data_IF_231626949119
#
_entry.id   IF_231626949119
#
_cell.length_a   1.000
_cell.length_b   1.000
_cell.length_c   1.000
_cell.angle_alpha   90.00
_cell.angle_beta   90.00
_cell.angle_gamma   90.00
#
_symmetry.space_group_name_H-M   'P 1'
#
loop_
_entity.id
_entity.type
_entity.pdbx_description
1 polymer ?
#
# COMPACT_ATOMS: atom_id res chain seq x y z
N UNK A 1 -16.45 7.54 -12.76
CA UNK A 1 -15.78 6.90 -11.24
C UNK A 1 -16.47 5.48 -11.14
N UNK A 2 -15.90 4.44 -11.01
CA UNK A 2 -16.77 3.23 -10.53
C UNK A 2 -17.23 3.43 -9.15
N UNK A 3 -18.21 3.25 -8.94
CA UNK A 3 -18.63 3.45 -7.72
C UNK A 3 -18.80 2.02 -6.95
N UNK A 4 -18.24 1.76 -6.61
CA UNK A 4 -17.94 0.53 -5.76
C UNK A 4 -18.58 0.82 -4.02
N UNK A 5 -19.59 0.41 -3.26
CA UNK A 5 -19.42 0.75 -1.89
C UNK A 5 -18.67 -0.14 -1.14
N UNK A 6 -17.90 0.11 -0.08
CA UNK A 6 -16.80 0.23 0.36
C UNK A 6 -17.18 -0.26 1.45
N UNK A 7 -17.63 -1.95 2.34
CA UNK A 7 -17.68 -2.70 3.53
C UNK A 7 -16.79 -1.72 4.81
N UNK A 8 -18.15 -1.26 5.61
CA UNK A 8 -17.42 -0.14 6.47
C UNK A 8 -16.31 -1.35 7.30
N UNK A 9 -16.72 -2.34 7.46
CA UNK A 9 -15.24 -3.44 7.89
C UNK A 9 -13.94 -3.33 7.58
N UNK A 10 -14.09 -3.43 6.30
CA UNK A 10 -13.03 -3.26 5.01
C UNK A 10 -12.28 -1.49 5.53
N UNK A 11 -12.92 -0.73 5.53
CA UNK A 11 -12.78 0.62 5.79
C UNK A 11 -12.18 0.91 7.21
N UNK A 12 -12.96 0.45 8.10
CA UNK A 12 -12.34 0.37 9.34
C UNK A 12 -10.71 -0.34 9.51
N UNK A 13 -10.49 -1.05 9.04
CA UNK A 13 -9.42 -2.34 9.30
C UNK A 13 -8.15 -1.33 8.53
N UNK A 14 -8.50 -0.87 7.05
CA UNK A 14 -7.64 -0.63 6.00
C UNK A 14 -7.40 1.17 6.78
N UNK A 15 -8.13 2.22 7.30
CA UNK A 15 -7.74 2.99 7.68
C UNK A 15 -7.13 2.87 9.02
N UNK A 16 -7.28 2.16 10.13
CA UNK A 16 -6.64 1.84 11.01
C UNK A 16 -4.94 1.68 10.86
N UNK A 17 -5.14 0.54 9.90
CA UNK A 17 -3.54 0.27 9.53
C UNK A 17 -2.54 1.50 8.99
N UNK A 18 -3.12 1.71 7.96
CA UNK A 18 -2.97 3.28 7.57
C UNK A 18 -2.23 4.23 8.34
N UNK A 19 -3.25 4.26 9.69
CA UNK A 19 -2.91 5.10 10.67
C UNK A 19 -2.07 4.60 11.93
N UNK A 20 -2.13 3.42 11.66
CA UNK A 20 -0.93 2.42 12.39
C UNK A 20 0.58 3.06 11.81
N UNK A 21 0.63 2.63 10.70
CA UNK A 21 1.93 3.04 9.78
C UNK A 21 2.30 4.35 9.59
N UNK A 22 1.65 5.17 9.36
CA UNK A 22 1.83 6.43 10.22
C UNK A 22 2.39 6.81 11.26
N UNK A 23 1.74 6.45 12.28
CA UNK A 23 2.20 7.04 13.61
C UNK A 23 3.65 6.18 14.16
N UNK A 24 3.77 5.15 13.17
CA UNK A 24 5.39 4.05 13.45
C UNK A 24 6.38 5.04 12.54
N UNK A 25 6.18 5.71 11.32
CA UNK A 25 6.55 6.56 10.41
C UNK A 25 6.83 7.92 11.46
N UNK A 26 5.95 8.78 12.04
CA UNK A 26 6.05 9.81 12.77
C UNK A 26 6.90 9.56 13.90
N UNK A 27 7.01 8.12 14.63
CA UNK A 27 8.18 7.82 15.52
C UNK A 27 9.47 7.52 15.21
N UNK A 28 9.65 7.26 13.99
CA UNK A 28 11.07 7.45 13.61
C UNK A 28 11.34 8.95 12.89
N UNK A 29 10.81 9.39 12.38
CA UNK A 29 11.23 10.18 11.63
C UNK A 29 10.69 12.09 12.66
N UNK A 30 9.85 11.81 13.74
CA UNK A 30 9.78 12.93 15.01
C UNK A 30 10.59 13.09 15.77
N UNK A 31 11.18 11.49 16.48
CA UNK A 31 11.46 11.01 17.67
C UNK A 31 9.83 11.52 18.52
N UNK A 32 8.55 11.17 18.32
CA UNK A 32 7.60 11.12 18.94
C UNK A 32 7.76 11.04 20.57
N UNK A 33 7.51 11.29 21.82
CA UNK A 33 8.03 10.72 22.57
C UNK A 33 6.51 9.98 22.94
N UNK A 34 6.69 8.83 24.32
CA UNK A 34 5.68 8.03 24.49
C UNK A 34 4.47 8.85 24.73
N UNK A 35 4.15 9.79 25.72
CA UNK A 35 3.13 10.22 25.88
C UNK A 35 2.37 11.28 24.57
N UNK A 36 3.06 11.84 23.45
CA UNK A 36 2.48 11.96 22.40
C UNK A 36 2.03 10.88 21.61
N UNK A 37 2.54 9.92 21.74
CA UNK A 37 2.15 8.41 21.11
C UNK A 37 1.02 7.99 21.64
N UNK A 38 1.42 8.00 23.01
CA UNK A 38 -0.29 7.28 23.36
C UNK A 38 -1.57 8.45 23.21
N UNK A 39 -1.22 10.07 23.05
CA UNK A 39 -2.43 10.66 22.59
C UNK A 39 -2.93 10.46 21.43
N UNK A 40 -1.75 10.21 20.53
CA UNK A 40 -2.51 9.65 19.07
C UNK A 40 -2.38 8.55 18.74
N UNK A 41 -2.53 7.47 19.51
CA UNK A 41 -2.78 6.38 19.87
C UNK A 41 -4.39 5.76 19.76
N UNK A 42 -4.93 7.00 20.78
CA UNK A 42 -5.82 7.12 21.68
C UNK A 42 -7.03 6.72 20.46
N UNK A 43 -7.83 5.94 20.90
CA UNK A 43 -9.31 6.13 19.89
C UNK A 43 -10.18 7.21 19.69
N UNK A 44 -10.40 8.15 20.17
CA UNK A 44 -10.37 9.52 19.97
C UNK A 44 -9.72 9.78 18.37
N UNK A 45 -8.24 9.67 18.86
CA UNK A 45 -7.53 10.58 17.28
C UNK A 45 -7.68 9.40 16.15
N UNK A 46 -8.01 8.08 16.98
CA UNK A 46 -8.35 7.05 15.36
C UNK A 46 -8.86 7.51 14.64
N UNK A 47 -10.26 7.65 15.46
CA UNK A 47 -11.64 8.00 14.80
C UNK A 47 -11.48 9.05 14.37
N UNK A 48 -10.81 10.44 14.87
CA UNK A 48 -10.73 11.71 14.01
C UNK A 48 -9.89 11.34 12.44
N UNK A 49 -8.58 10.76 13.01
CA UNK A 49 -8.47 10.46 11.66
C UNK A 49 -8.75 9.66 10.55
N UNK A 50 -9.79 8.90 10.79
CA UNK A 50 -10.46 7.54 9.89
C UNK A 50 -11.89 9.01 9.73
N UNK A 51 -12.48 9.79 9.96
CA UNK A 51 -12.67 10.85 9.52
C UNK A 51 -12.49 11.89 8.27
N UNK A 52 -11.43 12.43 8.61
CA UNK A 52 -11.08 13.47 8.10
C UNK A 52 -9.85 12.91 6.71
N UNK A 53 -9.65 11.78 6.89
CA UNK A 53 -8.89 10.80 5.95
C UNK A 53 -9.90 9.97 4.98
N UNK A 54 -11.11 10.17 5.18
CA UNK A 54 -12.49 8.97 4.98
C UNK A 54 -12.11 9.10 3.55
N UNK A 55 -12.29 9.78 2.82
CA UNK A 55 -12.07 10.28 1.12
C UNK A 55 -11.09 9.83 0.48
N UNK A 56 -9.57 9.61 1.51
CA UNK A 56 -8.39 9.78 0.91
C UNK A 56 -8.50 7.70 0.95
N UNK A 57 -9.03 7.64 2.02
CA UNK A 57 -8.99 5.94 2.70
C UNK A 57 -9.96 5.06 1.92
N UNK A 58 -11.07 6.01 1.57
CA UNK A 58 -12.11 5.32 0.45
C UNK A 58 -11.19 5.02 -0.66
N UNK A 59 -10.67 6.20 -1.43
CA UNK A 59 -9.74 6.33 -2.59
C UNK A 59 -8.67 4.95 -2.89
N UNK A 60 -7.90 4.84 -1.73
CA UNK A 60 -6.67 3.99 -1.50
C UNK A 60 -7.14 2.28 -1.69
N UNK A 61 -8.17 2.38 -0.85
CA UNK A 61 -9.17 0.82 -1.08
C UNK A 61 -9.64 0.56 -2.73
N UNK A 62 -10.03 1.18 -3.20
CA UNK A 62 -10.79 1.59 -4.71
C UNK A 62 -9.72 1.21 -5.61
N UNK A 63 -8.66 2.04 -5.53
CA UNK A 63 -7.49 1.63 -6.28
C UNK A 63 -7.04 0.14 -5.65
N UNK A 64 -6.55 -0.34 -4.90
CA UNK A 64 -5.91 -1.38 -4.93
C UNK A 64 -7.27 -2.77 -5.38
N UNK A 65 -8.24 -2.20 -4.99
CA UNK A 65 -9.32 -3.12 -5.61
C UNK A 65 -9.27 -3.44 -7.18
N UNK A 66 -9.21 -1.56 -7.76
CA UNK A 66 -9.36 -2.28 -9.47
C UNK A 66 -7.73 -2.64 -9.53
N UNK A 67 -6.39 -2.56 -9.03
CA UNK A 67 -5.54 -3.43 -9.55
C UNK A 67 -5.79 -4.64 -8.95
N UNK A 68 -6.47 -5.28 -8.42
CA UNK A 68 -6.45 -6.38 -8.51
C UNK A 68 -7.64 -7.08 -9.36
N UNK A 69 -8.53 -6.38 -9.35
CA UNK A 69 -9.47 -6.71 -10.63
C UNK A 69 -8.93 -6.54 -11.51
N UNK A 70 -8.62 -5.66 -12.70
CA UNK A 70 -7.50 -5.73 -13.45
C UNK A 70 -7.02 -6.69 -13.72
N UNK A 71 -6.22 -7.34 -12.76
CA UNK A 71 -4.65 -8.24 -12.79
C UNK A 71 -5.70 -9.10 -13.35
N UNK A 72 -6.77 -9.50 -12.64
CA UNK A 72 -7.56 -10.74 -12.77
C UNK A 72 -8.11 -11.11 -14.00
N UNK A 73 -8.87 -9.75 -14.60
CA UNK A 73 -9.73 -9.76 -15.79
C UNK A 73 -8.76 -9.70 -17.02
N UNK A 74 -7.55 -9.06 -16.84
CA UNK A 74 -6.74 -9.65 -17.90
C UNK A 74 -5.86 -10.89 -18.47
N UNK A 75 -6.09 -11.25 -17.04
CA UNK A 75 -5.62 -12.85 -16.83
C UNK A 75 -3.98 -12.37 -16.54
N UNK A 76 -3.42 -11.36 -16.11
CA UNK A 76 -2.03 -10.89 -16.05
C UNK A 76 -1.09 -12.55 -15.36
N UNK A 77 -0.20 -12.73 -16.06
CA UNK A 77 0.78 -13.43 -14.72
C UNK A 77 2.15 -13.06 -14.82
N UNK A 78 2.10 -12.90 -13.63
CA UNK A 78 3.90 -12.62 -13.40
C UNK A 78 4.34 -14.00 -13.59
N UNK A 79 5.54 -13.78 -13.99
CA UNK A 79 6.40 -15.14 -14.23
C UNK A 79 7.12 -14.78 -12.90
N UNK A 80 7.00 -16.37 -12.23
CA UNK A 80 7.77 -16.76 -10.94
C UNK A 80 8.76 -16.49 -10.75
N UNK A 81 9.47 -16.27 -12.19
CA UNK A 81 10.85 -16.15 -11.88
C UNK A 81 11.31 -14.79 -11.42
N UNK A 82 10.34 -13.70 -11.98
CA UNK A 82 10.63 -12.11 -12.01
C UNK A 82 10.47 -12.17 -9.87
N UNK A 83 9.39 -12.90 -9.79
CA UNK A 83 8.99 -12.66 -8.21
C UNK A 83 10.38 -12.99 -7.17
N UNK A 84 10.77 -14.26 -7.76
CA UNK A 84 12.25 -14.59 -7.10
C UNK A 84 13.04 -13.82 -7.13
N UNK A 85 13.62 -13.52 -8.47
CA UNK A 85 14.67 -12.88 -8.67
C UNK A 85 14.61 -11.32 -7.64
N UNK A 86 13.50 -10.49 -7.38
CA UNK A 86 13.28 -9.26 -7.05
C UNK A 86 13.24 -9.21 -5.46
N UNK A 87 12.67 -10.58 -5.18
CA UNK A 87 12.71 -11.14 -3.48
C UNK A 87 14.41 -11.24 -3.31
N UNK A 88 14.87 -12.13 -4.09
CA UNK A 88 16.18 -12.42 -3.92
C UNK A 88 16.93 -10.80 -3.70
N UNK A 89 16.53 -10.44 -4.37
CA UNK A 89 17.50 -8.67 -4.76
C UNK A 89 17.05 -7.90 -3.07
N UNK A 90 15.94 -7.80 -3.02
CA UNK A 90 15.51 -7.41 -1.67
C UNK A 90 16.21 -7.98 -0.37
N UNK A 91 16.34 -9.40 -0.28
CA UNK A 91 17.20 -9.79 0.50
C UNK A 91 18.28 -9.71 0.54
N UNK A 92 18.60 -9.70 -0.27
CA UNK A 92 20.52 -9.32 -0.50
C UNK A 92 20.67 -7.75 -0.13
N UNK A 93 19.66 -6.63 -0.20
CA UNK A 93 19.61 -5.30 0.43
C UNK A 93 19.81 -5.24 1.81
N UNK A 94 18.27 -5.86 2.28
CA UNK A 94 18.16 -6.34 3.82
C UNK A 94 19.43 -7.13 4.45
N UNK A 95 20.14 -7.76 3.91
CA UNK A 95 21.63 -8.23 4.43
C UNK A 95 22.95 -7.62 4.43
N UNK A 96 22.59 -7.03 3.27
CA UNK A 96 23.45 -5.77 3.27
C UNK A 96 23.43 -4.99 4.09
N UNK A 97 22.28 -4.06 4.45
CA UNK A 97 22.05 -3.24 5.91
C UNK A 97 22.00 -3.73 7.25
N UNK A 98 22.21 -5.03 7.22
CA UNK A 98 22.15 -5.69 8.15
C UNK A 98 20.86 -5.82 8.85
N UNK A 99 19.84 -5.38 8.24
CA UNK A 99 18.22 -5.25 8.64
C UNK A 99 17.83 -6.40 8.93
N UNK A 100 17.21 -6.75 9.88
CA UNK A 100 15.98 -7.84 10.52
C UNK A 100 15.00 -7.73 9.62
N UNK A 101 14.65 -9.01 8.37
CA UNK A 101 13.56 -8.92 7.86
C UNK A 101 12.68 -10.23 7.68
N UNK A 102 11.76 -10.50 7.50
CA UNK A 102 10.93 -11.76 7.17
C UNK A 102 10.77 -12.12 5.85
N UNK A 103 11.08 -13.16 5.69
CA UNK A 103 11.11 -13.60 4.27
C UNK A 103 9.77 -13.82 3.31
N UNK A 104 8.88 -14.17 4.30
CA UNK A 104 7.39 -14.45 4.23
C UNK A 104 6.80 -12.88 3.65
N UNK A 105 6.65 -11.87 4.43
CA UNK A 105 6.84 -10.55 4.71
C UNK A 105 7.36 -10.08 3.26
N UNK A 106 8.54 -9.96 2.82
CA UNK A 106 9.30 -10.19 1.56
C UNK A 106 8.55 -9.97 0.70
N UNK A 107 8.48 -11.57 0.37
CA UNK A 107 7.67 -12.17 -0.95
C UNK A 107 6.49 -11.27 -1.12
N UNK A 108 5.87 -11.41 0.20
CA UNK A 108 3.89 -11.06 0.06
C UNK A 108 4.04 -9.49 -0.54
N UNK A 109 5.04 -8.69 -0.29
CA UNK A 109 5.48 -7.10 -0.70
C UNK A 109 6.17 -6.94 -1.99
N UNK A 110 6.80 -7.88 -2.38
CA UNK A 110 7.58 -7.82 -3.57
C UNK A 110 6.53 -8.25 -4.59
N UNK A 111 5.67 -9.22 -4.28
CA UNK A 111 4.14 -9.42 -5.28
C UNK A 111 3.83 -8.79 -5.20
N UNK A 112 3.01 -8.06 -4.23
CA UNK A 112 1.84 -6.82 -4.49
C UNK A 112 2.61 -5.64 -5.47
N UNK A 113 3.84 -5.35 -5.19
CA UNK A 113 4.63 -4.15 -6.02
C UNK A 113 5.05 -4.73 -7.56
N UNK A 114 5.22 -6.04 -7.34
CA UNK A 114 5.25 -6.38 -9.26
C UNK A 114 3.66 -6.20 -9.36
N UNK A 115 3.01 -6.68 -9.43
CA UNK A 115 1.39 -6.97 -9.30
C UNK A 115 1.17 -5.47 -9.77
N UNK A 116 1.01 -4.79 -9.05
CA UNK A 116 0.89 -3.00 -9.19
C UNK A 116 1.51 -2.46 -10.23
N UNK A 117 2.72 -2.74 -10.43
CA UNK A 117 3.74 -2.28 -11.73
C UNK A 117 2.96 -3.12 -13.18
N UNK A 118 2.83 -3.90 -12.68
CA UNK A 118 2.17 -4.89 -14.27
C UNK A 118 1.16 -4.16 -15.05
N UNK A 119 0.38 -3.96 -13.54
CA UNK A 119 -1.12 -3.52 -13.66
C UNK A 119 -0.89 -1.53 -14.32
N UNK A 120 0.03 -0.92 -13.72
CA UNK A 120 -0.16 -0.08 -13.96
C UNK A 120 0.58 0.29 -15.64
N UNK A 121 1.28 -0.47 -16.16
CA UNK A 121 2.12 -0.68 -17.54
C UNK A 121 1.07 -1.03 -18.14
N UNK A 122 0.11 -1.79 -18.08
CA UNK A 122 -1.00 -2.29 -19.08
C UNK A 122 -1.55 -0.71 -18.91
N UNK A 123 -2.31 -0.39 -18.33
CA UNK A 123 -3.13 0.54 -18.21
C UNK A 123 -2.51 1.91 -18.98
N UNK A 124 -1.20 1.77 -19.32
CA UNK A 124 -0.23 2.82 -20.07
C UNK A 124 -0.63 2.44 -21.30
N UNK A 125 -0.27 1.57 -21.79
CA UNK A 125 -0.05 0.79 -23.11
C UNK A 125 -1.77 0.95 -23.70
N UNK A 126 -3.08 0.65 -22.60
CA UNK A 126 -4.46 0.85 -23.09
C UNK A 126 -4.97 2.04 -22.60
N UNK A 127 -4.37 2.78 -22.27
CA UNK A 127 -5.12 4.56 -21.69
C UNK A 127 -4.62 5.13 -23.16
N UNK A 128 -5.42 6.68 -23.41
CA UNK A 128 -4.93 7.23 -24.42
C UNK A 128 -4.29 7.89 -23.02
N UNK A 129 -2.77 8.66 -23.24
CA UNK A 129 -2.23 9.44 -23.13
C UNK A 129 -1.89 10.69 -23.33
N UNK A 130 -2.76 11.88 -22.90
CA UNK A 130 -2.37 13.40 -23.24
C UNK A 130 -1.32 14.26 -22.65
N UNK A 131 -0.49 14.42 -23.70
CA UNK A 131 0.83 15.56 -23.04
C UNK A 131 0.27 17.12 -22.63
N UNK A 132 0.39 17.25 -21.74
CA UNK A 132 -0.30 18.89 -21.46
C UNK A 132 1.00 19.40 -22.02
N UNK A 133 1.34 19.92 -22.55
CA UNK A 133 2.19 21.23 -22.47
C UNK A 133 1.87 22.11 -21.98
N UNK A 134 2.98 22.67 -21.00
CA UNK A 134 2.30 23.55 -19.76
C UNK A 134 3.06 25.25 -20.51
#
# INVERSE_FOLDING_TARGET
MVEVDIPQSLFDEQGRQLYGSSLLEMQTKIKLSEQQLATLSSPKAVNEYLEHHRENITNLIKQNLAVGDIYKRENMQLPTEDIVKEVENSIAEFKRQKQEYDEERVKEQVQEILEGAKVLEWLREHAEVQYITI
#
